data_IF_335718842121
#
_entry.id   IF_335718842121
#
_cell.length_a   1.000
_cell.length_b   1.000
_cell.length_c   1.000
_cell.angle_alpha   90.00
_cell.angle_beta   90.00
_cell.angle_gamma   90.00
#
_symmetry.space_group_name_H-M   'P 1'
#
loop_
_entity.id
_entity.type
_entity.pdbx_description
1 polymer ?
#
# COMPACT_ATOMS: atom_id res chain seq x y z
N UNK A 1 -0.44 18.74 -5.78
CA UNK A 1 0.63 18.08 -6.90
C UNK A 1 1.67 19.26 -7.24
N UNK A 2 3.07 18.86 -6.49
CA UNK A 2 3.85 20.13 -6.01
C UNK A 2 4.52 19.83 -8.04
N UNK A 3 4.52 19.16 -9.02
CA UNK A 3 5.22 18.89 -9.75
C UNK A 3 4.30 19.20 -11.01
N UNK A 4 4.68 19.39 -12.54
CA UNK A 4 3.34 19.18 -14.19
C UNK A 4 4.00 17.89 -14.05
N UNK A 5 2.89 17.64 -14.88
CA UNK A 5 2.63 16.44 -15.69
C UNK A 5 3.82 15.93 -16.43
N UNK A 6 4.50 16.95 -17.38
CA UNK A 6 5.87 16.38 -18.29
C UNK A 6 6.84 16.23 -16.55
N UNK A 7 6.93 16.85 -15.64
CA UNK A 7 7.89 16.59 -14.75
C UNK A 7 8.09 15.71 -13.86
N UNK A 8 6.90 14.66 -13.97
CA UNK A 8 6.94 13.55 -13.36
C UNK A 8 8.00 12.57 -13.01
N UNK A 9 8.70 12.21 -14.45
CA UNK A 9 9.62 11.30 -14.33
C UNK A 9 10.80 12.00 -13.59
N UNK A 10 10.97 13.00 -13.58
CA UNK A 10 12.04 13.31 -13.04
C UNK A 10 11.82 13.60 -10.99
N UNK A 11 10.42 14.15 -10.88
CA UNK A 11 9.72 14.10 -9.78
C UNK A 11 10.28 12.62 -8.71
N UNK A 12 10.09 11.61 -9.73
CA UNK A 12 9.87 10.46 -9.06
C UNK A 12 10.96 9.85 -8.56
N UNK A 13 12.05 10.12 -10.09
CA UNK A 13 13.24 9.38 -9.76
C UNK A 13 13.82 10.26 -8.35
N UNK A 14 13.93 11.53 -7.79
CA UNK A 14 14.67 12.46 -6.77
C UNK A 14 13.86 11.84 -5.86
N UNK A 15 12.43 11.38 -5.55
CA UNK A 15 11.64 11.31 -4.56
C UNK A 15 11.27 9.84 -3.77
N UNK A 16 11.50 8.61 -5.09
CA UNK A 16 11.29 7.59 -4.65
C UNK A 16 12.60 6.70 -4.74
N UNK A 17 12.94 6.56 -3.62
CA UNK A 17 13.92 6.55 -3.61
C UNK A 17 14.31 5.18 -1.98
N UNK A 18 15.58 4.50 -1.86
CA UNK A 18 15.60 3.40 -0.62
C UNK A 18 14.67 2.51 -0.98
N UNK A 19 14.11 1.46 0.64
CA UNK A 19 13.35 0.27 -0.01
C UNK A 19 12.09 0.66 0.07
N UNK A 20 11.75 -0.33 -1.11
CA UNK A 20 10.42 -0.24 -1.31
C UNK A 20 9.69 -1.62 -0.74
N UNK A 21 8.91 -1.75 -0.14
CA UNK A 21 8.41 -3.51 -0.26
C UNK A 21 7.04 -3.36 -0.24
N UNK A 22 7.16 -4.81 -1.10
CA UNK A 22 5.74 -5.10 -1.27
C UNK A 22 4.77 -5.56 0.14
N UNK A 23 3.69 -5.24 0.51
CA UNK A 23 3.08 -5.46 1.60
C UNK A 23 2.56 -6.64 1.40
N UNK A 24 2.20 -7.10 2.79
CA UNK A 24 1.10 -8.29 2.93
C UNK A 24 0.39 -8.16 3.72
N UNK A 25 -1.27 -8.63 3.23
CA UNK A 25 -2.49 -8.63 3.88
C UNK A 25 -2.60 -9.21 4.96
N UNK A 26 -3.16 -8.86 6.20
CA UNK A 26 -3.22 -9.56 7.22
C UNK A 26 -4.97 -10.05 7.23
N UNK A 27 -5.10 -11.76 7.41
CA UNK A 27 -6.74 -11.65 7.16
C UNK A 27 -7.02 -12.54 9.00
N UNK A 28 -7.88 -12.20 9.51
CA UNK A 28 -8.36 -12.77 11.03
C UNK A 28 -8.41 -14.36 10.46
N UNK A 29 -8.95 -15.04 11.31
CA UNK A 29 -9.37 -16.94 10.90
C UNK A 29 -10.15 -16.92 10.47
N UNK A 30 -11.15 -16.49 10.79
CA UNK A 30 -12.71 -16.21 9.46
C UNK A 30 -12.34 -15.63 8.03
N UNK A 31 -11.04 -15.32 7.97
CA UNK A 31 -10.45 -14.46 6.42
C UNK A 31 -11.17 -13.23 6.29
N UNK A 32 -11.62 -12.87 7.51
CA UNK A 32 -12.16 -11.13 6.93
C UNK A 32 -10.81 -10.34 7.13
N UNK A 33 -10.93 -8.84 6.77
CA UNK A 33 -9.65 -8.14 6.57
C UNK A 33 -8.90 -7.76 8.12
N UNK A 34 -7.77 -7.88 8.81
CA UNK A 34 -7.16 -7.90 9.99
C UNK A 34 -6.88 -6.02 9.71
N UNK A 35 -7.99 -5.35 9.94
CA UNK A 35 -7.03 -3.81 9.66
C UNK A 35 -6.36 -3.74 10.80
N UNK A 36 -6.74 -3.73 12.10
CA UNK A 36 -5.40 -3.33 13.10
C UNK A 36 -4.07 -4.09 12.69
N UNK A 37 -4.06 -5.41 12.65
CA UNK A 37 -3.14 -5.71 12.33
C UNK A 37 -2.13 -5.23 11.06
N UNK A 38 -3.17 -4.97 10.28
CA UNK A 38 -2.56 -4.31 8.70
C UNK A 38 -1.87 -2.70 9.47
N UNK A 39 -2.66 -2.01 10.23
CA UNK A 39 -2.14 -0.91 10.60
C UNK A 39 -0.88 -0.90 11.88
N UNK A 40 -0.91 -1.74 12.22
CA UNK A 40 0.62 -2.26 13.41
C UNK A 40 1.70 -2.79 12.24
N UNK A 41 1.53 -3.31 11.13
CA UNK A 41 2.35 -4.11 10.48
C UNK A 41 3.07 -2.54 9.52
N UNK A 42 2.30 -1.87 9.22
CA UNK A 42 2.87 -0.54 8.52
C UNK A 42 3.82 0.08 9.24
N UNK A 43 3.12 0.30 10.58
CA UNK A 43 4.18 0.87 11.62
C UNK A 43 5.44 0.49 11.65
N UNK A 44 5.38 -1.25 12.00
CA UNK A 44 6.38 -1.55 12.67
C UNK A 44 7.27 -0.86 11.29
N UNK A 45 7.03 -1.50 9.70
CA UNK A 45 7.46 -1.81 8.26
C UNK A 45 8.43 0.18 8.41
N UNK A 46 7.54 1.17 8.61
CA UNK A 46 7.66 2.70 8.32
C UNK A 46 8.56 3.13 9.31
N UNK A 47 8.26 2.99 10.62
CA UNK A 47 9.12 3.31 11.93
C UNK A 47 10.18 2.64 12.40
N UNK A 48 10.10 1.51 12.72
CA UNK A 48 10.99 0.49 13.18
C UNK A 48 12.12 0.21 12.20
N UNK A 49 11.67 -0.24 10.82
CA UNK A 49 12.81 -0.87 9.61
C UNK A 49 12.79 0.26 8.50
N UNK A 50 12.63 1.53 8.75
CA UNK A 50 12.71 2.53 8.00
C UNK A 50 12.64 1.92 6.44
N UNK A 51 11.31 1.34 6.35
CA UNK A 51 10.80 1.03 4.65
C UNK A 51 10.44 2.80 4.35
N UNK A 52 10.71 3.04 3.14
CA UNK A 52 10.59 4.31 2.89
C UNK A 52 9.28 4.36 1.73
N UNK A 53 8.82 3.14 1.66
CA UNK A 53 7.38 3.17 0.60
C UNK A 53 6.68 1.79 0.66
N UNK A 54 5.57 1.61 0.57
CA UNK A 54 4.53 0.33 0.58
C UNK A 54 4.00 0.30 -1.03
N UNK A 55 4.36 -1.04 -1.37
CA UNK A 55 2.77 -1.61 -2.26
C UNK A 55 1.86 -2.19 -1.68
N UNK A 56 0.29 -1.43 -2.02
CA UNK A 56 -0.59 -2.17 -1.43
C UNK A 56 -1.54 -3.07 -2.68
N UNK A 57 -2.16 -4.21 -1.71
CA UNK A 57 -2.89 -4.87 -2.78
C UNK A 57 -2.39 -5.53 -3.86
N UNK A 58 -0.96 -5.56 -3.86
CA UNK A 58 -0.06 -6.17 -5.17
C UNK A 58 -0.57 -8.03 -5.02
N UNK A 59 0.19 -9.00 -5.50
CA UNK A 59 0.37 -10.09 -6.01
C UNK A 59 0.96 -10.93 -4.59
N UNK A 60 2.03 -9.66 -3.46
CA UNK A 60 1.93 -10.27 -2.39
C UNK A 60 1.06 -10.12 -0.81
N UNK A 61 -0.11 -8.99 -1.32
CA UNK A 61 -1.11 -8.92 -0.33
C UNK A 61 -2.24 -9.67 -1.03
N UNK A 62 -2.18 -11.03 -1.95
CA UNK A 62 -2.83 -11.64 -2.14
C UNK A 62 -4.15 -11.05 -2.93
N UNK A 63 -3.92 -9.83 -3.72
CA UNK A 63 -5.30 -9.58 -3.86
C UNK A 63 -6.09 -10.34 -5.00
N UNK A 64 -6.31 -10.91 -5.53
CA UNK A 64 -6.41 -11.83 -6.03
C UNK A 64 -7.78 -13.05 -5.53
N UNK A 65 -7.68 -12.77 -4.05
CA UNK A 65 -8.41 -13.16 -3.07
C UNK A 65 -9.62 -12.47 -2.36
N UNK A 66 -9.86 -10.83 -2.82
CA UNK A 66 -10.09 -9.90 -2.33
C UNK A 66 -11.03 -9.18 -3.45
N UNK A 67 -11.94 -8.63 -2.47
CA UNK A 67 -13.01 -8.01 -3.55
C UNK A 67 -12.60 -6.62 -3.84
N UNK A 68 -13.34 -6.08 -4.82
CA UNK A 68 -12.85 -4.36 -5.10
C UNK A 68 -13.09 -3.24 -3.42
N UNK A 69 -13.81 -4.02 -2.69
CA UNK A 69 -14.56 -2.91 -1.69
C UNK A 69 -12.78 -3.26 -0.74
N UNK A 70 -13.23 -4.82 -0.67
CA UNK A 70 -11.82 -5.05 0.32
C UNK A 70 -10.66 -4.45 0.03
N UNK A 71 -10.35 -4.44 -1.46
CA UNK A 71 -8.53 -3.95 -1.74
C UNK A 71 -9.01 -2.09 -1.40
N UNK A 72 -9.99 -1.09 -1.94
CA UNK A 72 -10.42 -0.21 -1.31
C UNK A 72 -10.26 -0.03 -0.08
N UNK A 73 -10.72 -0.70 1.17
CA UNK A 73 -10.21 -0.53 2.00
C UNK A 73 -8.75 -1.08 2.83
N UNK A 74 -8.05 -1.51 2.45
CA UNK A 74 -6.52 -1.52 2.34
C UNK A 74 -5.73 -0.59 2.27
N UNK A 75 -6.25 0.29 0.71
CA UNK A 75 -5.79 1.66 0.08
C UNK A 75 -5.95 2.50 1.38
N UNK A 76 -7.30 2.66 1.86
CA UNK A 76 -7.24 3.95 2.72
C UNK A 76 -6.63 3.57 4.02
N UNK A 77 -6.74 2.46 4.64
CA UNK A 77 -5.50 1.94 6.10
C UNK A 77 -4.38 2.48 5.38
N UNK A 78 -3.80 2.17 4.43
CA UNK A 78 -2.45 2.14 3.92
C UNK A 78 -2.24 3.42 3.76
N UNK A 79 -2.95 4.45 3.31
CA UNK A 79 -2.82 6.00 3.19
C UNK A 79 -2.93 6.73 4.67
N UNK A 80 -3.77 6.11 5.86
CA UNK A 80 -4.20 6.39 6.81
C UNK A 80 -2.80 6.45 7.86
N UNK A 81 -2.38 5.02 7.91
CA UNK A 81 -1.02 4.50 8.65
C UNK A 81 0.49 4.90 8.27
N UNK A 82 0.62 5.55 6.63
CA UNK A 82 1.51 6.29 6.88
C UNK A 82 1.32 7.73 6.05
N UNK A 83 0.55 8.25 7.26
CA UNK A 83 0.60 9.68 6.96
C UNK A 83 1.27 10.48 7.96
N UNK A 84 1.85 11.35 7.55
CA UNK A 84 3.02 11.94 8.26
C UNK A 84 4.28 11.49 8.31
N UNK A 85 4.42 10.14 8.48
CA UNK A 85 5.95 9.26 8.37
C UNK A 85 6.43 9.50 7.63
N UNK A 86 6.45 10.18 6.33
CA UNK A 86 7.09 10.74 4.83
C UNK A 86 7.50 9.28 4.00
N UNK A 87 6.66 7.93 4.80
CA UNK A 87 6.69 7.11 3.19
C UNK A 87 5.89 6.94 2.67
N UNK A 88 6.08 6.63 1.33
CA UNK A 88 4.87 6.36 0.30
C UNK A 88 4.32 5.13 0.25
N UNK A 89 3.24 5.48 -0.76
CA UNK A 89 2.40 4.63 -0.76
C UNK A 89 1.97 3.94 -2.39
N UNK A 90 1.94 3.17 -2.78
CA UNK A 90 1.62 2.94 -4.31
C UNK A 90 0.46 1.77 -4.15
N UNK A 91 -0.36 1.97 -4.89
CA UNK A 91 -1.88 1.28 -4.92
C UNK A 91 -2.04 0.46 -5.90
N UNK A 92 -1.88 -0.84 -5.78
CA UNK A 92 -2.24 -1.70 -6.74
C UNK A 92 -3.30 -1.97 -7.29
N UNK A 93 -4.04 -1.32 -8.62
CA UNK A 93 -5.12 -1.66 -9.38
C UNK A 93 -5.00 -2.37 -10.25
N UNK A 94 -4.02 -3.11 -10.34
CA UNK A 94 -4.18 -4.35 -11.38
C UNK A 94 -5.33 -5.49 -11.14
N UNK A 95 -6.47 -5.61 -12.12
CA UNK A 95 -7.69 -6.41 -11.86
C UNK A 95 -7.68 -7.22 -13.06
N UNK A 96 -8.23 -8.64 -12.74
CA UNK A 96 -8.93 -9.66 -13.36
C UNK A 96 -10.13 -10.19 -13.05
N UNK A 97 -10.32 -9.62 -11.99
CA UNK A 97 -11.57 -9.70 -11.24
C UNK A 97 -12.90 -8.48 -12.32
N UNK A 98 -13.64 -8.90 -13.36
CA UNK A 98 -14.50 -8.66 -13.52
C UNK A 98 -15.55 -8.55 -13.00
N UNK A 99 -15.76 -8.26 -11.75
CA UNK A 99 -17.02 -7.92 -10.64
C UNK A 99 -17.98 -7.61 -11.30
N UNK A 100 -18.83 -8.60 -12.21
CA UNK A 100 -20.39 -8.02 -13.25
C UNK A 100 -20.98 -7.49 -12.36
#
# INVERSE_FOLDING_TARGET
MDYRRNEAKEHARARMKGIWAAALQPFREDLSIDEAGMRSNIRHWVEDLGIDGLFISGKQGEYFSMSVEERKRAFEIAVDATHGTGAGTVMSCSDQNMDA
#
